data_IF_060043654178
#
_entry.id   IF_060043654178
#
_cell.length_a   1.000
_cell.length_b   1.000
_cell.length_c   1.000
_cell.angle_alpha   90.00
_cell.angle_beta   90.00
_cell.angle_gamma   90.00
#
_symmetry.space_group_name_H-M   'P 1'
#
loop_
_entity.id
_entity.type
_entity.pdbx_description
1 polymer ?
#
# COMPACT_ATOMS: atom_id res chain seq x y z
N UNK A 1 -34.72 56.94 74.17
CA UNK A 1 -36.04 57.22 74.72
C UNK A 1 -36.69 57.47 73.16
N UNK A 2 -37.50 57.02 72.89
CA UNK A 2 -38.64 57.82 71.56
C UNK A 2 -38.34 58.03 70.20
N UNK A 3 -38.42 57.88 69.00
CA UNK A 3 -39.96 56.76 68.15
C UNK A 3 -39.45 56.72 66.89
N UNK A 4 -39.63 55.45 66.61
CA UNK A 4 -40.64 55.04 65.67
C UNK A 4 -41.68 55.82 64.83
N UNK A 5 -42.18 55.74 63.77
CA UNK A 5 -41.90 55.05 62.92
C UNK A 5 -42.55 55.47 61.17
N UNK A 6 -41.81 55.06 59.82
CA UNK A 6 -43.18 55.22 58.42
C UNK A 6 -42.24 53.95 57.61
N UNK A 7 -42.98 53.07 57.96
CA UNK A 7 -43.52 52.37 56.64
C UNK A 7 -43.81 52.76 55.09
N UNK A 8 -43.39 52.28 54.02
CA UNK A 8 -43.98 52.19 53.03
C UNK A 8 -43.30 50.93 51.76
N UNK A 9 -43.97 50.02 51.89
CA UNK A 9 -44.20 49.17 50.94
C UNK A 9 -44.57 49.17 49.47
N UNK A 10 -43.40 49.27 48.36
CA UNK A 10 -44.46 49.00 47.36
C UNK A 10 -43.45 47.65 46.47
N UNK A 11 -44.49 46.90 45.56
CA UNK A 11 -44.23 45.93 45.50
C UNK A 11 -43.88 45.84 43.71
N UNK A 12 -42.99 44.87 43.16
CA UNK A 12 -43.45 44.16 42.30
C UNK A 12 -42.13 43.91 41.14
N UNK A 13 -41.78 42.99 41.03
CA UNK A 13 -41.47 42.23 39.53
C UNK A 13 -39.96 41.85 39.30
N UNK A 14 -39.62 40.80 39.53
CA UNK A 14 -38.66 40.65 37.76
C UNK A 14 -37.53 40.80 37.42
N UNK A 15 -36.21 40.53 37.56
CA UNK A 15 -35.63 39.95 37.27
C UNK A 15 -34.33 39.48 37.29
N UNK A 16 -34.22 38.17 37.04
CA UNK A 16 -32.71 37.03 37.17
C UNK A 16 -32.60 37.64 35.84
N UNK A 17 -31.46 39.07 35.62
CA UNK A 17 -30.49 38.53 34.44
C UNK A 17 -29.28 37.74 34.39
N UNK A 18 -29.38 36.37 34.25
CA UNK A 18 -28.46 35.67 33.82
C UNK A 18 -27.64 36.33 32.80
N UNK A 19 -26.21 37.08 32.79
CA UNK A 19 -25.60 37.57 31.57
C UNK A 19 -24.52 36.70 31.19
N UNK A 20 -24.57 35.66 30.68
CA UNK A 20 -23.33 34.60 30.11
C UNK A 20 -22.98 34.69 29.21
N UNK A 21 -22.28 35.59 28.53
CA UNK A 21 -21.43 36.16 27.36
C UNK A 21 -21.23 34.75 26.23
N UNK A 22 -21.92 34.65 25.40
CA UNK A 22 -21.63 33.17 24.24
C UNK A 22 -20.60 33.35 24.02
N UNK A 23 -19.44 32.40 24.05
CA UNK A 23 -18.64 31.87 23.87
C UNK A 23 -18.72 31.47 22.04
N UNK A 24 -18.52 32.46 21.32
CA UNK A 24 -19.09 31.79 19.95
C UNK A 24 -17.14 31.15 19.62
N UNK A 25 -17.44 30.24 19.51
CA UNK A 25 -16.03 29.43 18.87
C UNK A 25 -16.24 29.89 17.01
N UNK A 26 -15.62 30.84 17.38
CA UNK A 26 -14.89 31.11 15.40
C UNK A 26 -14.44 29.74 15.29
N UNK A 27 -14.86 28.60 14.60
CA UNK A 27 -14.23 27.49 13.74
C UNK A 27 -13.92 28.58 12.70
N UNK A 28 -12.60 28.34 12.85
CA UNK A 28 -11.46 28.78 11.33
C UNK A 28 -11.77 27.68 10.51
N UNK A 29 -11.54 28.05 8.90
CA UNK A 29 -11.52 27.02 7.92
C UNK A 29 -10.63 25.86 8.73
N UNK A 30 -10.64 24.70 8.53
CA UNK A 30 -9.56 23.56 8.70
C UNK A 30 -8.38 23.67 7.94
N UNK A 31 -7.05 23.84 8.32
CA UNK A 31 -6.09 24.08 7.21
C UNK A 31 -6.18 22.94 6.07
N UNK A 32 -6.63 23.49 4.67
CA UNK A 32 -6.19 22.92 3.55
C UNK A 32 -4.69 22.27 3.63
N UNK A 33 -4.32 20.95 3.95
CA UNK A 33 -3.23 20.32 3.45
C UNK A 33 -3.42 20.22 1.85
N UNK A 34 -2.05 20.98 1.20
CA UNK A 34 -1.92 21.06 -0.43
C UNK A 34 -1.49 19.21 -0.46
N UNK A 35 -2.09 19.03 -1.66
CA UNK A 35 -1.75 17.50 -1.88
C UNK A 35 -0.14 17.51 -2.06
N UNK A 36 0.22 17.01 -1.51
CA UNK A 36 2.25 16.81 -1.77
C UNK A 36 2.25 14.95 -2.26
N UNK A 37 3.36 15.43 -3.35
CA UNK A 37 3.50 14.20 -3.97
C UNK A 37 5.25 14.32 -3.75
N UNK A 38 5.79 12.76 -3.26
CA UNK A 38 6.84 12.66 -3.27
C UNK A 38 7.52 11.40 -4.07
N UNK A 39 8.44 11.51 -4.70
CA UNK A 39 9.09 10.28 -5.78
C UNK A 39 10.74 10.43 -4.82
N UNK A 40 10.80 8.55 -4.56
CA UNK A 40 12.07 7.82 -4.41
C UNK A 40 12.12 6.51 -5.21
N UNK A 41 13.58 6.79 -5.47
CA UNK A 41 13.95 5.48 -6.03
C UNK A 41 14.98 5.10 -4.90
N UNK A 42 14.83 3.43 -4.34
CA UNK A 42 15.56 2.65 -3.41
C UNK A 42 16.26 1.98 -4.23
N UNK A 43 17.32 1.25 -3.71
CA UNK A 43 18.07 -0.45 -4.21
C UNK A 43 18.10 -1.20 -2.95
N UNK A 44 17.64 -1.97 -3.44
CA UNK A 44 18.42 -3.18 -1.94
C UNK A 44 19.00 -4.63 -2.61
N UNK A 45 20.10 -4.96 -1.80
CA UNK A 45 20.20 -6.33 -1.92
C UNK A 45 19.10 -7.12 -2.11
N UNK A 46 19.15 -8.30 -3.13
CA UNK A 46 18.20 -8.79 -3.19
C UNK A 46 19.39 -10.62 -2.94
N UNK A 47 18.31 -11.18 -2.03
CA UNK A 47 18.73 -12.13 -1.77
C UNK A 47 17.35 -13.58 -2.12
N UNK A 48 17.04 -14.59 -2.43
CA UNK A 48 16.11 -14.53 -3.28
C UNK A 48 16.17 -16.37 -3.10
N UNK A 49 15.73 -17.69 -2.42
CA UNK A 49 15.64 -18.61 -2.71
C UNK A 49 14.35 -18.92 -3.58
N UNK A 50 14.17 -19.52 -5.19
CA UNK A 50 12.76 -20.09 -5.36
C UNK A 50 12.86 -21.51 -5.71
N UNK A 51 12.14 -21.95 -5.67
CA UNK A 51 11.60 -23.65 -6.66
C UNK A 51 11.02 -23.41 -7.80
N UNK A 52 12.17 -23.95 -8.49
CA UNK A 52 11.64 -24.28 -10.42
C UNK A 52 11.20 -25.73 -10.66
N UNK A 53 10.36 -26.11 -11.15
CA UNK A 53 9.59 -26.99 -10.60
C UNK A 53 9.82 -27.97 -12.26
N UNK A 54 10.47 -27.60 -13.21
CA UNK A 54 10.88 -27.46 -14.45
C UNK A 54 12.48 -27.59 -14.70
N UNK A 55 13.13 -27.04 -13.49
CA UNK A 55 14.61 -27.41 -13.86
C UNK A 55 15.01 -28.72 -13.52
N UNK A 56 16.48 -28.98 -13.11
CA UNK A 56 16.85 -30.36 -13.14
C UNK A 56 15.98 -31.74 -14.33
N UNK A 57 15.76 -31.53 -15.37
CA UNK A 57 14.88 -32.13 -16.10
C UNK A 57 13.84 -32.67 -15.54
N UNK A 58 13.34 -31.72 -15.41
CA UNK A 58 11.73 -32.07 -14.93
C UNK A 58 11.58 -32.56 -13.76
N UNK A 59 12.77 -32.72 -12.56
CA UNK A 59 12.68 -33.31 -10.99
C UNK A 59 12.60 -31.84 -10.48
N UNK A 60 12.63 -30.46 -11.09
CA UNK A 60 12.69 -29.73 -9.87
C UNK A 60 13.66 -29.09 -9.24
N UNK A 61 14.23 -28.07 -8.67
CA UNK A 61 15.37 -27.68 -7.37
C UNK A 61 15.09 -26.24 -7.31
N UNK A 62 15.98 -26.12 -6.37
CA UNK A 62 15.56 -24.52 -5.77
C UNK A 62 17.01 -24.14 -6.70
N UNK A 63 16.54 -22.85 -6.61
CA UNK A 63 17.49 -21.66 -7.27
C UNK A 63 17.82 -20.19 -6.44
N UNK A 64 19.34 -20.62 -6.28
CA UNK A 64 19.40 -19.55 -5.03
C UNK A 64 19.91 -18.23 -5.50
N UNK A 65 18.94 -17.39 -5.85
CA UNK A 65 19.02 -15.93 -6.69
C UNK A 65 19.67 -14.39 -5.75
N UNK A 66 20.46 -14.14 -6.20
CA UNK A 66 21.37 -12.92 -5.64
C UNK A 66 21.72 -11.66 -6.58
N UNK A 67 21.37 -10.59 -5.99
CA UNK A 67 21.63 -8.79 -7.07
C UNK A 67 20.89 -8.43 -6.47
N UNK A 68 20.46 -7.19 -6.96
CA UNK A 68 19.78 -6.18 -6.61
C UNK A 68 18.29 -6.00 -7.11
N UNK A 69 17.70 -5.41 -6.30
CA UNK A 69 16.11 -4.87 -6.57
C UNK A 69 16.41 -3.22 -6.79
N UNK A 70 15.78 -2.87 -7.60
CA UNK A 70 15.09 -1.27 -7.39
C UNK A 70 14.06 -1.09 -7.66
N UNK A 71 13.36 -0.13 -6.66
CA UNK A 71 12.13 0.30 -6.44
C UNK A 71 11.91 1.49 -6.43
N UNK A 72 11.33 2.07 -6.78
CA UNK A 72 10.67 3.27 -7.45
C UNK A 72 9.27 4.03 -6.66
N UNK A 73 8.78 3.80 -5.80
CA UNK A 73 7.91 4.86 -4.93
C UNK A 73 7.30 6.51 -5.64
N UNK A 74 6.22 6.37 -5.59
CA UNK A 74 6.14 7.91 -6.06
C UNK A 74 4.12 7.65 -5.56
N UNK A 75 4.61 8.21 -4.32
CA UNK A 75 3.73 8.25 -3.59
C UNK A 75 2.69 10.32 -3.43
N UNK A 76 1.66 10.42 -3.40
CA UNK A 76 0.56 11.47 -3.23
C UNK A 76 -0.27 11.13 -2.14
N UNK A 77 -0.18 12.18 -1.09
CA UNK A 77 -1.07 12.67 -0.25
C UNK A 77 -2.32 13.55 -0.54
N UNK A 78 -3.25 13.48 -0.34
CA UNK A 78 -4.40 14.25 -1.23
C UNK A 78 -4.86 14.98 -0.20
N UNK A 79 -5.43 16.15 -0.39
CA UNK A 79 -5.96 17.39 0.71
C UNK A 79 -7.03 17.00 1.86
N UNK A 80 -7.59 15.43 1.54
CA UNK A 80 -8.64 14.85 2.25
C UNK A 80 -7.71 13.66 3.59
N UNK A 81 -6.40 13.76 2.83
CA UNK A 81 -5.52 13.18 3.97
C UNK A 81 -5.14 11.33 3.30
N UNK A 82 -5.99 11.18 2.17
CA UNK A 82 -5.82 9.99 1.61
C UNK A 82 -4.52 10.00 0.66
N UNK A 83 -4.30 8.40 0.55
CA UNK A 83 -2.81 7.99 -0.10
C UNK A 83 -2.74 7.05 -1.22
N UNK A 84 -2.25 7.62 -2.37
CA UNK A 84 -1.88 6.89 -3.40
C UNK A 84 -0.66 6.67 -4.01
N UNK A 85 -0.39 5.02 -3.88
CA UNK A 85 1.01 5.06 -4.35
C UNK A 85 1.20 4.26 -5.58
N UNK A 86 2.31 4.62 -6.30
CA UNK A 86 2.92 3.59 -7.41
C UNK A 86 4.13 3.42 -7.12
N UNK A 87 4.37 1.94 -6.72
CA UNK A 87 5.72 1.34 -7.03
C UNK A 87 5.54 0.48 -7.92
N UNK A 88 6.65 0.68 -8.86
CA UNK A 88 6.97 0.00 -9.83
C UNK A 88 8.64 -0.84 -9.26
N UNK A 89 8.61 -1.92 -9.43
CA UNK A 89 9.90 -2.82 -8.64
C UNK A 89 10.32 -3.17 -9.89
N UNK A 90 12.00 -3.30 -10.18
CA UNK A 90 12.51 -3.81 -11.46
C UNK A 90 13.80 -4.72 -10.35
N UNK A 91 14.13 -5.62 -11.58
CA UNK A 91 15.22 -6.71 -11.59
C UNK A 91 15.76 -6.67 -12.85
N UNK A 92 17.20 -5.89 -12.93
CA UNK A 92 17.75 -6.63 -14.22
C UNK A 92 18.92 -7.69 -14.02
N UNK A 93 19.07 -8.73 -14.43
CA UNK A 93 19.94 -9.73 -14.45
C UNK A 93 20.48 -10.29 -13.23
N UNK A 94 19.90 -10.63 -12.48
CA UNK A 94 19.88 -10.86 -11.35
C UNK A 94 20.39 -12.52 -11.51
N UNK A 95 21.19 -12.69 -10.80
CA UNK A 95 22.12 -14.22 -11.26
C UNK A 95 21.19 -15.10 -9.77
N UNK A 96 21.86 -16.58 -10.39
CA UNK A 96 21.34 -17.68 -9.86
C UNK A 96 21.77 -19.01 -9.65
N UNK A 97 22.05 -19.74 -8.93
CA UNK A 97 22.36 -21.14 -9.17
C UNK A 97 21.53 -22.24 -8.45
N UNK A 98 21.44 -23.28 -9.27
CA UNK A 98 20.94 -24.23 -8.56
C UNK A 98 21.55 -25.19 -7.93
N UNK A 99 21.14 -25.68 -6.13
CA UNK A 99 21.22 -25.82 -5.81
C UNK A 99 22.03 -27.55 -5.88
N UNK A 100 20.81 -28.27 -6.74
CA UNK A 100 21.19 -29.66 -6.92
C UNK A 100 22.09 -29.60 -8.19
N UNK A 101 21.48 -29.13 -9.60
CA UNK A 101 22.40 -29.01 -10.83
C UNK A 101 23.88 -28.49 -10.50
N UNK A 102 23.96 -27.25 -9.82
CA UNK A 102 24.90 -26.20 -9.81
C UNK A 102 24.77 -24.99 -11.33
N UNK A 103 23.04 -25.47 -11.84
CA UNK A 103 23.25 -24.58 -12.90
C UNK A 103 22.99 -23.01 -13.30
N UNK A 104 23.64 -22.55 -14.04
CA UNK A 104 23.20 -21.15 -13.85
C UNK A 104 22.00 -20.42 -14.16
N UNK A 105 21.25 -19.42 -13.03
CA UNK A 105 20.48 -19.09 -14.16
C UNK A 105 20.30 -17.39 -13.77
N UNK A 106 19.26 -16.60 -14.42
CA UNK A 106 19.06 -15.13 -14.91
C UNK A 106 17.97 -14.96 -14.58
N UNK A 107 17.15 -14.13 -13.84
CA UNK A 107 16.25 -13.80 -13.23
C UNK A 107 15.83 -12.29 -13.47
N UNK A 108 14.55 -12.14 -14.44
CA UNK A 108 14.24 -10.17 -14.69
C UNK A 108 13.00 -10.43 -14.02
N UNK A 109 12.37 -9.25 -13.28
CA UNK A 109 11.25 -8.53 -12.98
C UNK A 109 10.69 -7.63 -13.64
N UNK A 110 9.55 -7.41 -13.64
CA UNK A 110 8.94 -5.89 -13.58
C UNK A 110 7.59 -5.74 -12.67
N UNK A 111 7.54 -5.65 -12.13
CA UNK A 111 6.29 -5.28 -11.23
C UNK A 111 5.71 -3.70 -11.01
N UNK A 112 4.53 -3.68 -11.34
CA UNK A 112 3.73 -2.55 -11.25
C UNK A 112 2.64 -2.78 -9.85
N UNK A 113 2.47 -1.97 -8.76
CA UNK A 113 1.70 -2.06 -7.55
C UNK A 113 1.04 -0.80 -7.57
N UNK A 114 0.01 -0.76 -7.76
CA UNK A 114 -1.13 0.84 -7.59
C UNK A 114 -1.80 0.45 -6.48
N UNK A 115 -1.71 1.41 -5.21
CA UNK A 115 -2.34 1.01 -4.16
C UNK A 115 -3.08 2.63 -3.97
N UNK A 116 -4.57 2.38 -3.66
CA UNK A 116 -4.77 3.88 -2.92
C UNK A 116 -5.85 3.32 -1.56
N UNK A 117 -6.10 4.74 -0.69
CA UNK A 117 -6.38 4.40 0.42
C UNK A 117 -7.33 6.22 0.49
N UNK A 118 -7.96 6.14 0.74
CA UNK A 118 -9.13 6.89 1.47
C UNK A 118 -9.00 7.88 2.90
N UNK A 119 -9.12 8.79 3.47
CA UNK A 119 -8.78 9.35 5.03
C UNK A 119 -9.18 8.82 5.85
N UNK A 120 -10.60 7.53 5.63
CA UNK A 120 -10.84 6.86 6.85
C UNK A 120 -10.62 5.69 6.73
N UNK A 121 -8.77 5.66 6.31
CA UNK A 121 -8.23 4.20 6.69
C UNK A 121 -8.42 2.63 5.93
N UNK A 122 -9.77 2.68 5.87
CA UNK A 122 -10.48 1.66 4.82
C UNK A 122 -11.95 1.96 4.11
N UNK A 123 -12.37 1.84 3.02
CA UNK A 123 -11.43 0.31 2.26
C UNK A 123 -9.99 0.66 1.49
N UNK A 124 -9.37 -0.13 1.08
CA UNK A 124 -8.08 0.04 0.76
C UNK A 124 -7.71 -0.93 -0.70
N UNK A 125 -7.87 -0.01 -2.30
CA UNK A 125 -7.86 -1.13 -2.93
C UNK A 125 -6.36 -1.16 -3.80
N UNK A 126 -6.22 -2.35 -4.53
CA UNK A 126 -4.79 -2.15 -4.93
C UNK A 126 -4.66 -3.06 -6.35
N UNK A 127 -4.20 -2.66 -7.47
CA UNK A 127 -3.96 -3.32 -8.30
C UNK A 127 -2.08 -4.05 -8.66
N UNK A 128 -2.53 -5.00 -8.79
CA UNK A 128 -0.62 -6.11 -9.15
C UNK A 128 -0.53 -6.35 -10.55
N UNK A 129 0.63 -5.91 -11.60
CA UNK A 129 1.14 -6.73 -12.68
C UNK A 129 2.20 -6.89 -12.52
N UNK A 130 3.14 -8.44 -12.42
CA UNK A 130 3.58 -8.60 -12.47
C UNK A 130 4.09 -9.50 -13.34
N UNK A 131 5.52 -9.17 -14.06
CA UNK A 131 5.97 -10.08 -14.98
C UNK A 131 7.29 -10.91 -14.53
N UNK A 132 7.61 -12.05 -13.78
CA UNK A 132 8.93 -12.60 -13.28
C UNK A 132 9.74 -13.48 -14.47
N UNK A 133 10.56 -13.41 -14.58
CA UNK A 133 11.14 -14.98 -15.86
C UNK A 133 12.24 -15.27 -15.35
N UNK A 134 12.48 -16.24 -15.13
CA UNK A 134 13.85 -16.74 -14.75
C UNK A 134 14.46 -17.93 -15.42
N UNK A 135 15.43 -17.40 -16.42
CA UNK A 135 15.98 -18.52 -17.94
C UNK A 135 17.12 -18.79 -17.30
N UNK A 136 17.66 -20.44 -17.10
CA UNK A 136 18.19 -21.42 -17.17
C UNK A 136 18.92 -22.02 -17.57
N UNK A 137 20.09 -22.50 -17.94
CA UNK A 137 21.08 -23.39 -18.84
C UNK A 137 20.49 -24.87 -19.22
N UNK A 138 20.12 -24.09 -20.51
CA UNK A 138 19.49 -25.40 -21.18
C UNK A 138 17.94 -25.47 -21.81
N UNK A 139 17.63 -26.09 -22.97
CA UNK A 139 15.83 -26.25 -22.76
C UNK A 139 15.31 -26.97 -21.40
N UNK A 140 14.15 -26.76 -21.13
CA UNK A 140 13.12 -26.78 -20.13
C UNK A 140 13.65 -26.39 -18.49
N UNK A 141 14.66 -25.46 -18.57
CA UNK A 141 14.91 -24.83 -17.03
C UNK A 141 14.36 -23.29 -17.05
N UNK A 142 13.55 -22.57 -18.14
CA UNK A 142 13.24 -21.88 -18.25
C UNK A 142 11.46 -21.50 -17.62
N UNK A 143 11.66 -20.68 -16.54
CA UNK A 143 10.18 -20.40 -15.94
C UNK A 143 9.57 -18.74 -16.14
N UNK A 144 8.48 -18.51 -16.06
CA UNK A 144 7.82 -17.07 -15.95
C UNK A 144 6.42 -17.28 -15.31
N UNK A 145 6.29 -16.15 -14.69
CA UNK A 145 4.65 -15.65 -13.55
C UNK A 145 4.84 -14.60 -14.62
N UNK A 146 3.42 -14.30 -14.85
CA UNK A 146 2.38 -13.17 -14.88
C UNK A 146 1.12 -13.03 -14.59
N UNK A 147 1.22 -12.29 -12.95
CA UNK A 147 -0.09 -11.84 -12.49
C UNK A 147 -0.60 -10.61 -12.61
N UNK A 148 -1.69 -10.43 -12.81
CA UNK A 148 -2.58 -9.18 -13.52
C UNK A 148 -3.81 -9.39 -11.93
N UNK A 149 -3.68 -9.06 -10.96
CA UNK A 149 -4.41 -8.85 -9.45
C UNK A 149 -5.50 -7.77 -9.36
N UNK A 150 -6.39 -7.78 -9.02
CA UNK A 150 -6.76 -6.51 -8.35
C UNK A 150 -7.32 -6.91 -6.81
N UNK A 151 -6.93 -6.09 -5.57
CA UNK A 151 -7.17 -6.32 -3.90
C UNK A 151 -8.31 -5.65 -3.75
N UNK A 152 -8.94 -5.89 -2.99
CA UNK A 152 -9.29 -4.50 -2.21
C UNK A 152 -10.13 -5.29 -0.60
N UNK A 153 -9.32 -4.49 0.45
CA UNK A 153 -9.52 -4.69 2.17
C UNK A 153 -10.58 -3.84 1.85
N UNK A 154 -11.94 -4.42 2.68
CA UNK A 154 -13.33 -3.93 2.57
C UNK A 154 -13.44 -3.12 3.54
N UNK A 155 -14.63 -2.06 4.21
CA UNK A 155 -14.83 -1.51 5.58
C UNK A 155 -14.69 -2.28 6.91
N UNK A 156 -15.32 -3.90 6.12
CA UNK A 156 -15.12 -4.75 7.88
C UNK A 156 -13.67 -5.30 7.91
N UNK A 157 -12.72 -5.06 7.11
CA UNK A 157 -11.53 -6.08 6.85
C UNK A 157 -11.56 -6.82 6.50
N UNK A 158 -12.62 -7.46 6.08
CA UNK A 158 -12.35 -8.82 4.81
C UNK A 158 -11.59 -8.18 3.32
N UNK A 159 -10.84 -9.55 3.09
CA UNK A 159 -10.41 -8.93 2.22
C UNK A 159 -11.04 -9.80 0.33
N UNK A 160 -10.72 -9.52 -0.17
CA UNK A 160 -10.97 -9.86 -1.57
C UNK A 160 -10.11 -9.55 -2.59
N UNK A 161 -10.08 -10.69 -3.50
CA UNK A 161 -9.24 -10.97 -4.82
C UNK A 161 -9.62 -10.91 -5.83
N UNK A 162 -9.52 -10.49 -6.75
CA UNK A 162 -9.57 -11.03 -8.20
C UNK A 162 -8.70 -11.19 -9.26
N UNK A 163 -8.17 -12.57 -9.51
CA UNK A 163 -7.12 -12.42 -10.80
C UNK A 163 -7.89 -12.11 -11.83
N UNK A 164 -7.35 -11.21 -12.53
CA UNK A 164 -7.92 -11.29 -13.92
C UNK A 164 -7.01 -12.29 -14.96
N UNK A 165 -5.32 -12.53 -14.33
CA UNK A 165 -4.18 -13.19 -15.21
C UNK A 165 -3.24 -13.87 -13.83
N UNK A 166 -3.37 -14.98 -14.39
CA UNK A 166 -2.76 -15.81 -13.28
C UNK A 166 -1.87 -16.81 -14.41
N UNK A 167 -0.82 -16.53 -14.50
CA UNK A 167 0.10 -17.67 -15.31
C UNK A 167 1.79 -17.98 -14.65
N UNK A 168 1.55 -19.12 -14.65
CA UNK A 168 2.68 -19.75 -14.31
C UNK A 168 3.23 -21.21 -15.34
N UNK A 169 4.34 -20.53 -15.73
CA UNK A 169 4.62 -21.68 -17.16
C UNK A 169 6.50 -21.87 -16.88
N UNK A 170 6.74 -23.16 -17.52
CA UNK A 170 8.13 -23.23 -17.83
C UNK A 170 7.76 -23.68 -19.38
N UNK A 171 9.27 -23.11 -19.92
CA UNK A 171 10.00 -22.82 -20.89
C UNK A 171 10.93 -23.32 -21.50
N UNK A 172 10.80 -24.68 -22.78
CA UNK A 172 9.55 -24.27 -23.81
C UNK A 172 9.11 -25.88 -23.20
N UNK A 173 7.38 -25.52 -22.92
CA UNK A 173 6.35 -26.60 -23.10
C UNK A 173 6.97 -27.26 -24.91
N UNK A 174 7.06 -27.96 -24.85
CA UNK A 174 7.49 -28.49 -26.42
C UNK A 174 6.18 -29.40 -26.39
N UNK A 175 5.70 -29.07 -27.79
CA UNK A 175 4.02 -29.33 -28.58
C UNK A 175 3.95 -31.17 -27.95
#
# INVERSE_FOLDING_TARGET
>A
MNKIRATGTARLASAVALLAPSLVLVAGPAPAYAAETTTRILRAPLELSVFLPCANGGLGEVVDLDGTISELYHVTVDEAGGFHVHLVETQSSVQGTGATTGDRYVSTRVNLFVYHQGSGSLPITSTQQLVFRIAGAGPGNDASIRITNHTTVNADGTVTVAFDTYTAECEPTTP
#
